data_IF_041516251892
#
_entry.id   IF_041516251892
#
_cell.length_a   1.000
_cell.length_b   1.000
_cell.length_c   1.000
_cell.angle_alpha   90.00
_cell.angle_beta   90.00
_cell.angle_gamma   90.00
#
_symmetry.space_group_name_H-M   'P 1'
#
loop_
_entity.id
_entity.type
_entity.pdbx_description
1 polymer ?
#
# COMPACT_ATOMS: atom_id res chain seq x y z
N UNK A 1 20.03 9.72 -10.82
CA UNK A 1 18.49 9.55 -11.13
C UNK A 1 18.16 8.08 -11.37
N UNK A 2 18.61 7.67 -12.79
CA UNK A 2 18.65 6.96 -13.62
C UNK A 2 18.69 5.43 -13.49
N UNK A 3 18.93 5.40 -12.23
CA UNK A 3 19.43 3.77 -11.93
C UNK A 3 18.60 2.96 -10.75
N UNK A 4 17.57 3.73 -10.34
CA UNK A 4 16.95 2.88 -9.18
C UNK A 4 15.49 2.43 -9.64
N UNK A 5 15.82 0.72 -9.64
CA UNK A 5 14.37 -0.27 -10.09
C UNK A 5 13.49 0.39 -9.15
N UNK A 6 12.04 0.52 -10.71
CA UNK A 6 10.81 0.82 -9.62
C UNK A 6 10.29 -0.22 -8.62
N UNK A 7 9.28 0.60 -7.80
CA UNK A 7 9.05 -0.31 -6.77
C UNK A 7 8.33 -1.50 -6.84
N UNK A 8 7.87 -1.90 -8.41
CA UNK A 8 7.15 -3.06 -8.62
C UNK A 8 8.06 -3.64 -9.27
N UNK A 9 9.27 -3.29 -9.74
CA UNK A 9 10.64 -4.87 -9.56
C UNK A 9 10.86 -5.22 -8.44
N UNK A 10 10.93 -4.31 -7.67
CA UNK A 10 11.96 -4.67 -6.30
C UNK A 10 10.27 -5.74 -5.57
N UNK A 11 9.44 -5.37 -5.32
CA UNK A 11 8.38 -6.12 -5.21
C UNK A 11 8.32 -7.91 -5.89
N UNK A 12 8.41 -7.58 -7.03
CA UNK A 12 8.27 -8.92 -8.16
C UNK A 12 9.27 -9.73 -7.87
N UNK A 13 10.82 -9.02 -7.13
CA UNK A 13 11.90 -9.71 -6.98
C UNK A 13 11.82 -10.20 -6.06
N UNK A 14 11.10 -10.28 -5.01
CA UNK A 14 10.95 -10.50 -3.32
C UNK A 14 12.49 -9.42 -2.60
N UNK A 15 12.28 -8.53 -3.06
CA UNK A 15 13.13 -7.82 -2.68
C UNK A 15 12.44 -7.30 -1.38
N UNK A 16 12.86 -7.00 0.10
CA UNK A 16 12.32 -6.04 0.91
C UNK A 16 12.51 -4.89 1.02
N UNK A 17 11.53 -3.87 1.18
CA UNK A 17 12.01 -2.35 0.87
C UNK A 17 10.79 -1.85 2.56
N UNK A 18 11.81 -1.23 3.13
CA UNK A 18 11.50 -0.78 4.32
C UNK A 18 10.91 0.79 4.08
N UNK A 19 9.75 1.06 4.53
CA UNK A 19 9.19 2.28 4.65
C UNK A 19 9.10 3.12 5.57
N UNK A 20 9.40 4.87 5.87
CA UNK A 20 8.94 5.38 7.29
C UNK A 20 7.49 5.69 6.38
N UNK A 21 7.25 5.66 8.05
CA UNK A 21 5.66 6.25 8.14
C UNK A 21 5.27 7.77 8.18
N UNK A 22 4.80 8.47 7.37
CA UNK A 22 4.44 10.22 7.76
C UNK A 22 3.20 10.40 7.88
N UNK A 23 3.07 10.94 9.05
CA UNK A 23 1.50 11.84 9.24
C UNK A 23 1.52 12.93 9.33
N UNK A 24 2.53 13.68 9.34
CA UNK A 24 2.76 15.33 9.07
C UNK A 24 2.76 15.96 7.81
N UNK A 25 1.87 17.01 7.42
CA UNK A 25 1.81 17.10 6.09
C UNK A 25 3.23 18.20 5.42
N UNK A 26 4.10 17.92 6.01
CA UNK A 26 5.40 18.76 5.42
C UNK A 26 6.67 17.93 4.49
N UNK A 27 6.29 18.62 3.48
CA UNK A 27 7.61 18.27 2.49
C UNK A 27 8.64 18.10 3.06
N UNK A 28 9.59 19.05 3.57
CA UNK A 28 11.06 18.88 4.62
C UNK A 28 10.76 17.69 5.25
N UNK A 29 9.55 16.98 6.01
CA UNK A 29 9.94 15.88 6.48
C UNK A 29 10.07 14.83 5.32
N UNK A 30 9.39 14.78 5.05
CA UNK A 30 8.98 13.74 3.87
C UNK A 30 10.21 13.34 3.14
N UNK A 31 10.58 14.59 2.38
CA UNK A 31 12.13 14.40 2.28
C UNK A 31 13.42 14.12 3.19
N UNK A 32 13.34 14.60 4.44
CA UNK A 32 14.57 14.20 5.15
C UNK A 32 14.22 12.41 5.47
N UNK A 33 12.78 12.28 5.53
CA UNK A 33 12.93 10.64 5.62
C UNK A 33 13.23 9.81 4.70
N UNK A 34 13.24 10.62 3.21
CA UNK A 34 13.55 10.48 2.12
C UNK A 34 15.14 9.56 2.61
N UNK A 35 16.00 10.90 2.35
CA UNK A 35 16.98 11.12 2.73
C UNK A 35 17.77 9.82 3.87
N UNK A 36 16.99 9.96 4.90
CA UNK A 36 17.63 8.94 6.03
C UNK A 36 17.56 7.56 5.64
N UNK A 37 17.95 7.29 4.28
CA UNK A 37 17.89 5.92 3.46
C UNK A 37 16.95 4.69 3.77
N UNK A 38 15.66 5.22 4.07
CA UNK A 38 14.36 4.59 3.88
C UNK A 38 14.18 4.25 2.33
N UNK A 39 13.69 3.07 2.06
CA UNK A 39 13.27 2.57 0.46
C UNK A 39 12.31 3.12 0.25
N UNK A 40 11.39 3.33 0.67
CA UNK A 40 10.17 4.00 0.47
C UNK A 40 9.57 5.22 1.63
N UNK A 41 8.63 6.02 1.37
CA UNK A 41 8.03 6.94 2.78
C UNK A 41 6.26 6.49 2.43
N UNK A 42 5.73 6.34 3.56
CA UNK A 42 4.26 6.19 2.94
C UNK A 42 3.91 7.35 3.79
N UNK A 43 2.78 8.26 2.62
CA UNK A 43 2.59 9.08 3.02
C UNK A 43 0.81 8.61 4.02
N UNK A 44 0.54 9.10 4.48
CA UNK A 44 -1.07 8.31 5.53
C UNK A 44 -2.01 9.65 5.55
N UNK A 45 -3.15 9.35 4.79
CA UNK A 45 -4.45 10.23 4.74
C UNK A 45 -5.52 9.78 5.87
N UNK A 46 -5.22 7.97 6.37
CA UNK A 46 -6.86 7.66 7.30
C UNK A 46 -6.36 8.00 8.42
N UNK A 47 -4.99 8.14 9.31
CA UNK A 47 -4.66 8.57 10.95
C UNK A 47 -3.74 9.57 10.32
N UNK A 48 -2.96 10.21 9.78
CA UNK A 48 -1.93 11.25 9.31
C UNK A 48 -3.00 12.02 8.83
N UNK A 49 -2.36 13.47 9.00
CA UNK A 49 -3.19 14.62 8.79
C UNK A 49 -2.67 15.29 7.40
N UNK A 50 -2.03 14.71 6.36
CA UNK A 50 -2.16 14.92 4.91
C UNK A 50 -3.60 14.58 4.44
N UNK A 51 -3.29 15.91 3.71
CA UNK A 51 -5.08 16.01 2.50
C UNK A 51 -4.25 16.26 0.96
N UNK A 52 -4.91 16.18 0.11
CA UNK A 52 -4.47 15.88 -1.14
C UNK A 52 -3.67 16.78 -1.75
N UNK A 53 -3.43 17.91 -1.34
CA UNK A 53 -2.51 18.83 -1.92
C UNK A 53 -1.36 18.78 -0.90
N UNK A 54 -1.01 18.45 0.11
CA UNK A 54 0.30 17.87 0.93
C UNK A 54 1.04 16.42 0.25
N UNK A 55 -0.51 15.28 -0.25
CA UNK A 55 0.24 14.32 -1.05
C UNK A 55 0.90 14.48 -2.00
N UNK A 56 0.64 15.68 -2.73
CA UNK A 56 0.98 16.32 -4.22
C UNK A 56 2.57 16.74 -4.03
N UNK A 57 2.45 17.93 -3.15
CA UNK A 57 3.96 18.09 -2.47
C UNK A 57 4.66 17.52 -2.41
N UNK A 58 4.43 16.37 -0.82
CA UNK A 58 5.36 15.34 -0.35
C UNK A 58 5.89 14.16 -1.50
N UNK A 59 5.09 13.78 -2.28
CA UNK A 59 5.52 13.00 -3.11
C UNK A 59 6.81 13.34 -4.01
N UNK A 60 6.67 14.71 -4.33
CA UNK A 60 7.27 15.06 -4.96
C UNK A 60 8.83 15.46 -4.13
N UNK A 61 9.10 16.00 -2.73
CA UNK A 61 9.59 15.88 -2.01
C UNK A 61 10.23 14.27 -1.66
N UNK A 62 9.64 13.66 -1.49
CA UNK A 62 10.42 11.82 -1.76
C UNK A 62 10.78 11.32 -2.52
N UNK A 63 10.35 11.82 -3.94
CA UNK A 63 10.96 11.41 -4.94
C UNK A 63 12.77 12.54 -5.12
N UNK A 64 12.35 13.49 -4.82
CA UNK A 64 13.71 14.34 -4.44
C UNK A 64 14.60 13.43 -3.74
N UNK A 65 14.36 13.33 -2.48
CA UNK A 65 14.81 12.54 -1.37
C UNK A 65 15.68 11.22 -2.00
N UNK A 66 14.96 10.78 -3.30
CA UNK A 66 15.52 9.01 -3.78
C UNK A 66 15.05 8.19 -3.05
N UNK A 67 14.17 7.99 -2.19
CA UNK A 67 12.85 7.02 -2.28
C UNK A 67 11.69 6.71 -2.55
N UNK A 68 11.16 5.60 -2.51
CA UNK A 68 9.73 5.15 -3.46
C UNK A 68 8.51 5.93 -2.95
N UNK A 69 7.63 5.85 -3.03
CA UNK A 69 6.23 6.97 -3.12
C UNK A 69 5.22 5.91 -2.73
N UNK A 70 4.81 5.78 -1.66
CA UNK A 70 3.31 4.79 -1.07
C UNK A 70 2.28 5.88 -0.43
N UNK A 71 0.99 5.81 -0.94
CA UNK A 71 -0.16 6.76 -0.32
C UNK A 71 -1.53 5.42 0.46
N UNK A 72 -1.26 5.88 1.48
CA UNK A 72 -2.24 5.05 2.16
C UNK A 72 -3.79 5.97 2.22
N UNK A 73 -4.51 5.68 1.21
CA UNK A 73 -5.80 6.70 1.25
C UNK A 73 -6.81 6.17 2.77
N UNK A 74 -7.82 7.05 2.79
CA UNK A 74 -9.00 6.98 3.17
C UNK A 74 -9.78 5.73 3.75
N UNK A 75 -10.39 5.04 4.20
CA UNK A 75 -11.43 3.90 4.22
C UNK A 75 -12.42 4.68 3.16
N UNK A 76 -12.97 4.00 2.06
CA UNK A 76 -13.77 4.01 1.26
C UNK A 76 -13.16 4.83 0.41
N UNK A 77 -11.93 5.24 0.57
CA UNK A 77 -11.60 6.43 -0.17
C UNK A 77 -11.00 6.55 -1.69
N UNK A 78 -11.72 5.32 -2.73
CA UNK A 78 -11.37 5.01 -4.21
C UNK A 78 -11.21 5.79 -4.81
N UNK A 79 -11.87 7.01 -4.76
CA UNK A 79 -11.72 8.29 -5.44
C UNK A 79 -10.35 9.33 -5.69
N UNK A 80 -9.93 9.00 -4.32
CA UNK A 80 -8.46 9.38 -4.08
C UNK A 80 -7.21 8.62 -4.70
N UNK A 81 -7.50 7.14 -4.79
CA UNK A 81 -6.95 6.33 -5.08
C UNK A 81 -5.72 6.69 -6.52
N UNK A 82 -7.00 6.99 -7.66
CA UNK A 82 -6.92 7.72 -7.88
C UNK A 82 -5.86 8.68 -8.42
N UNK A 83 -6.19 9.44 -7.72
CA UNK A 83 -5.70 10.78 -7.76
C UNK A 83 -4.02 10.72 -7.34
N UNK A 84 -4.02 9.89 -6.04
CA UNK A 84 -2.34 9.78 -5.44
C UNK A 84 -2.04 8.98 -6.44
N UNK A 85 -2.31 8.41 -7.74
CA UNK A 85 -1.66 7.21 -8.46
C UNK A 85 -1.30 8.90 -9.34
N UNK A 86 -2.03 9.79 -10.16
CA UNK A 86 -1.45 10.93 -10.98
C UNK A 86 -0.55 11.57 -10.28
N UNK A 87 -0.30 11.86 -8.97
CA UNK A 87 0.03 12.71 -8.27
C UNK A 87 1.45 12.12 -8.16
N UNK A 88 1.45 11.23 -8.34
CA UNK A 88 2.60 10.07 -9.07
C UNK A 88 3.18 9.33 -7.28
N UNK A 89 2.32 8.58 -6.71
CA UNK A 89 2.23 7.63 -5.88
C UNK A 89 2.57 6.12 -6.74
N UNK A 90 3.68 5.16 -6.34
CA UNK A 90 4.38 4.09 -7.19
C UNK A 90 3.38 2.96 -6.29
N UNK A 91 2.49 3.05 -5.44
CA UNK A 91 1.81 1.90 -4.78
C UNK A 91 0.54 2.83 -3.52
N UNK A 92 -0.26 2.02 -4.04
CA UNK A 92 -1.96 2.98 -2.62
C UNK A 92 -1.53 2.06 -2.07
N UNK A 93 -2.58 1.86 -0.23
CA UNK A 93 -2.92 0.99 0.16
C UNK A 93 -4.50 1.65 0.48
N UNK A 94 -5.36 0.42 0.11
CA UNK A 94 -6.29 1.16 0.80
C UNK A 94 -7.06 0.25 2.40
N UNK A 95 -7.36 1.13 3.28
CA UNK A 95 -7.22 0.35 4.48
C UNK A 95 -8.48 -0.53 4.39
N UNK A 96 -9.26 -1.12 5.66
CA UNK A 96 -10.43 -2.01 5.49
C UNK A 96 -10.85 -2.54 4.29
N UNK A 97 -10.27 -3.22 3.82
CA UNK A 97 -10.90 -4.25 2.94
C UNK A 97 -11.20 -5.53 3.20
N UNK A 98 -12.14 -5.80 3.36
CA UNK A 98 -13.04 -6.72 3.90
C UNK A 98 -13.68 -8.20 2.97
N UNK A 99 -13.76 -7.38 1.55
CA UNK A 99 -14.11 -8.86 0.68
C UNK A 99 -13.61 -8.45 -0.71
N UNK A 100 -13.80 -9.74 -1.70
CA UNK A 100 -14.05 -8.73 -3.46
C UNK A 100 -13.92 -8.35 -4.02
N UNK A 101 -15.69 -7.61 -3.60
CA UNK A 101 -16.59 -6.90 -3.94
C UNK A 101 -15.67 -5.22 -3.80
N UNK A 102 -15.36 -4.87 -2.45
CA UNK A 102 -14.58 -4.05 -2.08
C UNK A 102 -13.16 -3.81 -2.94
N UNK A 103 -12.35 -5.13 -3.04
CA UNK A 103 -10.80 -5.25 -3.71
C UNK A 103 -11.15 -4.91 -5.14
N UNK A 104 -12.27 -5.27 -5.78
CA UNK A 104 -12.90 -4.97 -6.90
C UNK A 104 -12.85 -3.55 -7.63
N UNK A 105 -13.57 -2.97 -6.39
CA UNK A 105 -13.72 -1.49 -6.70
C UNK A 105 -12.47 -0.71 -6.74
N UNK A 106 -11.56 -0.87 -5.65
CA UNK A 106 -10.38 -0.36 -5.19
C UNK A 106 -9.40 -0.72 -6.66
N UNK A 107 -9.34 -1.86 -7.04
CA UNK A 107 -8.87 -2.19 -8.38
C UNK A 107 -8.89 -1.30 -9.87
N UNK A 108 -10.16 -1.14 -9.82
CA UNK A 108 -11.25 -0.48 -10.75
C UNK A 108 -10.75 1.02 -10.73
N UNK A 109 -10.67 1.18 -9.72
CA UNK A 109 -10.07 3.29 -9.12
C UNK A 109 -8.49 2.99 -9.71
N UNK A 110 -7.45 1.81 -9.69
CA UNK A 110 -6.05 2.04 -9.74
C UNK A 110 -5.57 1.80 -11.08
N UNK A 111 -6.20 0.76 -11.49
CA UNK A 111 -5.92 0.34 -13.25
C UNK A 111 -6.79 1.02 -14.35
N UNK A 112 -6.14 1.11 -14.95
CA UNK A 112 -6.19 1.48 -16.48
C UNK A 112 -7.45 -0.07 -17.31
N UNK A 113 -8.21 0.44 -18.33
CA UNK A 113 -8.57 -0.68 -19.27
C UNK A 113 -7.45 -1.53 -19.65
N UNK A 114 -7.30 -2.62 -19.61
CA UNK A 114 -9.03 -3.44 -19.72
C UNK A 114 -8.90 -3.68 -18.23
N UNK A 115 -7.93 -3.28 -16.86
CA UNK A 115 -7.78 -3.88 -15.54
C UNK A 115 -8.88 -3.43 -14.39
N UNK A 116 -9.14 -1.92 -15.23
CA UNK A 116 -9.91 -1.67 -14.24
C UNK A 116 -10.51 -0.11 -15.29
N UNK A 117 -11.10 1.14 -14.33
CA UNK A 117 -11.80 1.69 -14.87
C UNK A 117 -11.36 3.41 -14.81
N UNK A 118 -10.15 3.61 -14.07
CA UNK A 118 -9.29 4.71 -13.67
C UNK A 118 -9.42 5.42 -15.10
N UNK A 119 -9.24 6.84 -15.11
CA UNK A 119 -9.79 7.96 -16.12
C UNK A 119 -8.28 8.68 -15.99
N UNK A 120 -8.01 8.50 -17.31
CA UNK A 120 -6.36 9.57 -18.20
C UNK A 120 -6.17 10.92 -17.70
N UNK A 121 -5.16 10.81 -16.56
CA UNK A 121 -4.42 12.73 -16.20
C UNK A 121 -3.28 12.21 -15.71
N UNK A 122 -2.28 11.49 -16.19
CA UNK A 122 -0.67 10.93 -15.00
C UNK A 122 -0.10 12.01 -15.33
N UNK A 123 -0.20 13.10 -15.62
CA UNK A 123 0.94 14.42 -16.08
C UNK A 123 1.92 14.40 -15.17
N UNK A 124 1.51 14.65 -13.68
CA UNK A 124 2.16 14.60 -12.71
C UNK A 124 3.20 13.34 -12.34
N UNK A 125 2.57 12.34 -12.89
CA UNK A 125 2.89 10.62 -12.42
C UNK A 125 4.19 10.64 -13.27
N UNK A 126 3.93 10.94 -14.45
CA UNK A 126 4.56 10.74 -15.63
C UNK A 126 6.42 11.19 -15.51
N UNK A 127 5.55 12.60 -15.35
CA UNK A 127 7.10 13.33 -14.74
C UNK A 127 8.21 12.97 -13.65
N UNK A 128 7.39 12.74 -12.74
CA UNK A 128 7.89 11.59 -11.76
C UNK A 128 8.75 10.87 -11.66
N UNK A 129 8.00 10.11 -12.78
CA UNK A 129 8.71 8.61 -13.45
C UNK A 129 9.89 9.17 -14.15
N UNK A 130 9.59 10.44 -15.06
CA UNK A 130 10.53 10.37 -15.67
C UNK A 130 10.15 9.46 -17.57
N UNK A 131 9.34 9.99 -17.53
CA UNK A 131 8.64 8.57 -18.66
C UNK A 131 8.30 9.92 -19.62
N UNK A 132 7.46 9.19 -21.27
CA UNK A 132 6.93 10.01 -21.84
C UNK A 132 5.63 9.84 -21.59
N UNK A 133 4.02 10.38 -22.03
CA UNK A 133 2.95 10.13 -21.82
C UNK A 133 2.84 8.40 -21.80
N UNK A 134 3.05 8.07 -23.53
CA UNK A 134 2.93 6.58 -24.02
C UNK A 134 3.44 5.69 -23.27
N UNK A 135 4.72 5.84 -22.78
CA UNK A 135 5.50 5.42 -22.01
C UNK A 135 5.18 4.01 -20.58
N UNK A 136 4.43 5.97 -19.73
CA UNK A 136 3.73 5.58 -18.55
C UNK A 136 2.39 4.95 -19.08
N UNK A 137 1.74 5.02 -19.69
CA UNK A 137 0.31 4.09 -20.17
C UNK A 137 1.02 3.20 -20.30
N UNK A 138 1.94 2.45 -21.15
CA UNK A 138 2.14 1.11 -21.17
C UNK A 138 2.98 0.48 -20.19
N UNK A 139 3.32 1.22 -19.36
CA UNK A 139 3.67 0.74 -17.91
C UNK A 139 2.61 0.98 -16.85
N UNK A 140 1.50 1.37 -16.77
CA UNK A 140 1.56 2.04 -15.64
C UNK A 140 0.25 0.86 -14.48
N UNK A 141 -0.23 0.01 -15.26
CA UNK A 141 -0.96 -1.56 -14.77
C UNK A 141 -0.07 -2.01 -14.44
N UNK A 142 0.95 -2.35 -14.59
CA UNK A 142 1.99 -3.45 -14.30
C UNK A 142 3.66 -2.43 -13.00
N UNK A 143 3.26 -0.99 -12.88
CA UNK A 143 4.00 -0.42 -12.09
C UNK A 143 3.44 0.34 -10.85
N UNK A 144 2.26 0.52 -10.92
CA UNK A 144 1.59 1.26 -9.72
C UNK A 144 0.69 -0.01 -9.11
N UNK A 145 1.42 0.01 -7.82
CA UNK A 145 0.88 -1.11 -7.10
C UNK A 145 -0.22 -1.01 -6.08
N UNK A 146 -1.12 -1.72 -6.20
CA UNK A 146 -2.05 -1.46 -5.49
C UNK A 146 -2.77 -2.76 -4.25
N UNK A 147 -2.28 -2.25 -3.22
CA UNK A 147 -2.09 -2.84 -1.81
C UNK A 147 -3.43 -3.17 -1.01
N UNK A 148 -4.36 -4.24 -0.73
CA UNK A 148 -5.24 -4.12 0.30
C UNK A 148 -5.00 -4.47 1.43
N UNK A 149 -5.17 -3.41 2.26
CA UNK A 149 -4.89 -3.66 4.07
C UNK A 149 -5.70 -4.75 4.38
N UNK A 150 -5.19 -5.33 4.75
CA UNK A 150 -5.66 -7.04 5.73
C UNK A 150 -5.88 -6.64 7.49
N UNK A 151 -6.77 -5.83 7.73
CA UNK A 151 -6.89 -5.68 9.08
C UNK A 151 -8.04 -6.22 9.74
N UNK A 152 -8.43 -7.22 9.05
CA UNK A 152 -9.70 -7.23 10.25
C UNK A 152 -10.11 -8.67 10.01
N UNK A 153 -11.03 -9.42 11.06
CA UNK A 153 -11.01 -11.00 10.67
C UNK A 153 -11.54 -11.63 9.66
N UNK A 154 -12.68 -10.68 8.97
CA UNK A 154 -13.63 -10.48 7.96
C UNK A 154 -12.50 -10.65 6.74
N UNK A 155 -11.66 -9.93 6.99
CA UNK A 155 -10.53 -9.56 5.73
C UNK A 155 -9.28 -10.86 5.64
N UNK A 156 -9.21 -11.62 6.88
CA UNK A 156 -8.57 -12.66 6.74
C UNK A 156 -9.17 -14.19 6.32
N UNK A 157 -10.57 -13.94 6.63
CA UNK A 157 -11.51 -14.72 5.89
C UNK A 157 -12.10 -14.87 4.63
N UNK A 158 -11.93 -13.53 4.12
CA UNK A 158 -11.66 -13.47 2.48
C UNK A 158 -10.50 -13.55 1.76
N UNK A 159 -9.83 -13.69 2.54
CA UNK A 159 -7.99 -13.09 1.94
C UNK A 159 -7.81 -13.77 0.44
N UNK A 160 -8.06 -15.13 0.32
CA UNK A 160 -7.85 -15.46 -0.98
C UNK A 160 -8.79 -14.92 -2.20
N UNK A 161 -10.10 -14.82 -2.03
CA UNK A 161 -11.11 -13.94 -2.99
C UNK A 161 -10.68 -12.62 -3.05
N UNK A 162 -10.10 -12.09 -2.17
CA UNK A 162 -9.87 -10.48 -2.69
C UNK A 162 -8.29 -10.53 -2.68
N UNK A 163 -7.07 -11.46 -3.10
CA UNK A 163 -6.21 -11.76 -3.32
C UNK A 163 -6.52 -12.33 -4.98
N UNK A 164 -7.41 -12.92 -5.40
CA UNK A 164 -7.57 -13.55 -6.73
C UNK A 164 -8.02 -12.23 -7.59
N UNK A 165 -8.65 -11.03 -7.06
CA UNK A 165 -9.09 -9.87 -7.92
C UNK A 165 -8.01 -9.41 -8.96
N UNK A 166 -7.85 -9.33 -10.00
CA UNK A 166 -7.43 -8.86 -11.42
C UNK A 166 -6.71 -7.40 -10.63
N UNK A 167 -5.54 -6.86 -10.79
CA UNK A 167 -5.57 -5.32 -10.32
C UNK A 167 -4.99 -5.35 -8.30
N UNK A 168 -5.56 -6.46 -8.04
CA UNK A 168 -4.60 -6.42 -6.79
C UNK A 168 -3.14 -6.96 -6.54
N UNK A 169 -2.25 -5.93 -6.55
CA UNK A 169 -1.09 -6.47 -6.51
C UNK A 169 -0.57 -7.11 -5.11
N UNK A 170 -1.08 -7.12 -4.27
CA UNK A 170 -0.61 -7.64 -2.63
C UNK A 170 -1.75 -7.39 -1.33
N UNK A 171 -1.03 -7.79 -0.59
CA UNK A 171 -1.42 -6.86 0.76
C UNK A 171 -0.69 -6.12 1.82
N UNK A 172 -1.28 -5.45 2.54
CA UNK A 172 -0.75 -4.83 3.57
C UNK A 172 -1.59 -5.47 4.91
N UNK A 173 -0.89 -5.49 6.03
CA UNK A 173 -1.04 -6.03 7.19
C UNK A 173 -1.49 -4.82 8.03
N UNK A 174 -2.44 -4.45 8.26
CA UNK A 174 -2.86 -3.56 9.85
C UNK A 174 -2.58 -4.19 11.01
N UNK A 175 -1.23 -4.04 11.89
CA UNK A 175 -1.03 -4.85 13.02
C UNK A 175 -1.99 -3.80 14.28
N UNK A 176 -2.47 -3.06 14.08
CA UNK A 176 -3.12 -1.87 15.63
C UNK A 176 -4.78 -2.76 14.87
N UNK A 177 -5.41 -2.52 13.73
CA UNK A 177 -7.00 -2.56 14.03
C UNK A 177 -6.81 -4.23 13.93
N UNK A 178 -6.07 -4.92 13.58
CA UNK A 178 -5.81 -6.61 13.36
C UNK A 178 -5.90 -6.81 14.90
N UNK A 179 -4.86 -6.62 15.28
CA UNK A 179 -4.68 -7.20 16.48
C UNK A 179 -6.32 -6.71 17.73
N UNK A 180 -6.50 -5.40 17.97
CA UNK A 180 -8.04 -5.09 18.34
C UNK A 180 -9.24 -6.05 17.83
N UNK A 181 -8.83 -6.47 16.72
CA UNK A 181 -10.22 -7.11 16.46
C UNK A 181 -10.17 -8.59 17.22
N UNK A 182 -9.16 -9.26 16.53
CA UNK A 182 -8.73 -10.53 16.87
C UNK A 182 -9.08 -10.22 18.63
N UNK A 183 -8.83 -9.41 19.63
CA UNK A 183 -8.56 -9.63 20.99
C UNK A 183 -10.16 -9.59 21.18
N UNK A 184 -10.80 -8.88 20.79
CA UNK A 184 -12.35 -8.38 20.85
C UNK A 184 -13.01 -10.39 20.35
N UNK A 185 -12.89 -10.84 19.82
CA UNK A 185 -13.34 -11.96 19.16
C UNK A 185 -13.02 -13.23 20.65
N UNK A 186 -11.72 -13.25 20.80
CA UNK A 186 -11.49 -13.42 22.27
C UNK A 186 -12.04 -13.39 23.23
N UNK A 187 -12.86 -12.15 23.55
CA UNK A 187 -13.36 -11.94 24.90
C UNK A 187 -15.02 -12.30 25.17
N UNK A 188 -15.37 -13.36 23.94
CA UNK A 188 -16.81 -13.65 23.95
C UNK A 188 -16.72 -15.41 24.70
N UNK A 189 -16.13 -15.35 26.21
CA UNK A 189 -16.83 -16.37 26.83
C UNK A 189 -16.33 -16.19 28.18
N UNK A 190 -16.48 -16.33 29.18
CA UNK A 190 -15.16 -16.21 30.49
C UNK A 190 -15.28 -17.83 31.34
N UNK A 191 -14.61 -18.46 30.81
CA UNK A 191 -14.00 -19.13 31.57
C UNK A 191 -12.57 -19.61 31.96
N UNK A 192 -12.54 -19.85 33.49
CA UNK A 192 -11.32 -19.31 34.24
C UNK A 192 -10.78 -20.75 34.14
N UNK A 193 -9.72 -20.49 33.69
CA UNK A 193 -8.34 -21.31 34.11
C UNK A 193 -6.57 -20.62 34.13
N UNK A 194 -5.94 -20.57 34.57
CA UNK A 194 -4.67 -19.72 34.88
C UNK A 194 -3.27 -20.41 33.98
N UNK A 195 -2.46 -19.46 33.47
CA UNK A 195 -0.94 -19.58 33.50
C UNK A 195 -0.68 -21.15 32.64
N UNK A 196 -0.17 -20.52 31.05
CA UNK A 196 0.71 -21.19 30.62
C UNK A 196 1.15 -19.90 29.29
N UNK A 197 2.72 -19.99 29.50
CA UNK A 197 3.61 -18.71 28.92
C UNK A 197 3.53 -19.38 27.33
N UNK A 198 3.32 -18.23 26.63
CA UNK A 198 4.27 -18.13 25.30
C UNK A 198 5.67 -18.86 25.03
N UNK A 199 6.01 -20.20 24.45
CA UNK A 199 7.14 -20.44 23.83
C UNK A 199 7.42 -19.58 22.25
N UNK A 200 8.23 -18.70 22.08
CA UNK A 200 8.65 -18.73 20.89
C UNK A 200 9.25 -19.76 19.82
N UNK A 201 8.55 -19.54 18.74
CA UNK A 201 8.91 -20.00 17.58
C UNK A 201 8.41 -20.20 16.44
N UNK A 202 8.43 -19.58 15.49
CA UNK A 202 8.14 -19.87 13.93
C UNK A 202 9.30 -19.31 13.06
N UNK A 203 9.86 -20.09 12.31
CA UNK A 203 10.80 -19.76 11.16
C UNK A 203 9.92 -19.49 10.20
N UNK A 204 9.87 -18.43 9.41
CA UNK A 204 9.16 -18.39 8.42
C UNK A 204 9.99 -19.38 6.87
N UNK A 205 9.17 -19.56 6.61
CA UNK A 205 9.35 -20.53 5.27
C UNK A 205 8.89 -19.76 4.24
N UNK A 206 9.86 -19.71 2.96
CA UNK A 206 9.96 -19.39 2.22
C UNK A 206 8.61 -19.49 1.37
N UNK A 207 8.06 -18.78 0.68
CA UNK A 207 6.55 -19.05 -0.01
C UNK A 207 7.14 -18.89 -1.16
N UNK A 208 6.24 -19.80 -2.23
CA UNK A 208 6.40 -20.05 -3.91
C UNK A 208 5.95 -18.93 -4.28
N UNK A 209 6.52 -18.76 -5.51
CA UNK A 209 6.30 -18.31 -6.62
C UNK A 209 4.93 -17.85 -7.06
N UNK A 210 4.07 -16.52 -6.43
CA UNK A 210 2.42 -16.14 -6.44
C UNK A 210 1.81 -16.60 -5.66
N UNK A 211 2.80 -16.35 -4.43
CA UNK A 211 1.93 -16.60 -3.16
C UNK A 211 2.13 -15.25 -2.21
N UNK A 212 0.76 -14.67 -1.21
CA UNK A 212 0.66 -13.60 -0.78
C UNK A 212 1.84 -12.92 -0.46
N UNK A 213 1.93 -11.97 -0.64
CA UNK A 213 3.19 -11.04 -0.37
C UNK A 213 2.34 -9.90 0.73
N UNK A 214 2.81 -10.14 1.80
CA UNK A 214 1.99 -9.13 2.90
C UNK A 214 3.09 -8.19 3.65
N UNK A 215 2.96 -6.94 2.93
CA UNK A 215 3.95 -5.99 3.66
C UNK A 215 3.45 -5.59 4.86
N UNK A 216 4.39 -5.95 6.38
CA UNK A 216 4.03 -4.82 7.71
C UNK A 216 5.01 -3.73 7.88
N UNK A 217 4.48 -2.62 8.17
CA UNK A 217 5.09 -1.51 8.57
C UNK A 217 5.55 -1.67 10.03
#
# INVERSE_FOLDING_TARGET
>A
MADRKTLAARFKADETVVTAWSVLPAPVVAEAMARAGFGAVTLDMQHGIHDAGSIRDCLAAVALGGAHRIVRIPVGGNAMASRAADAGAEAVIAPMINSAEEARAFAAAMKYPPLGSRSWGPVRASMLAGQTMPDYLAGANSEVLAFAMIETPEAIAALDEILAVPGIDGVFVGPGDLSLTLSKAQRSTPTASPCGRPQNGSSARPAPPGALRAISA
#
